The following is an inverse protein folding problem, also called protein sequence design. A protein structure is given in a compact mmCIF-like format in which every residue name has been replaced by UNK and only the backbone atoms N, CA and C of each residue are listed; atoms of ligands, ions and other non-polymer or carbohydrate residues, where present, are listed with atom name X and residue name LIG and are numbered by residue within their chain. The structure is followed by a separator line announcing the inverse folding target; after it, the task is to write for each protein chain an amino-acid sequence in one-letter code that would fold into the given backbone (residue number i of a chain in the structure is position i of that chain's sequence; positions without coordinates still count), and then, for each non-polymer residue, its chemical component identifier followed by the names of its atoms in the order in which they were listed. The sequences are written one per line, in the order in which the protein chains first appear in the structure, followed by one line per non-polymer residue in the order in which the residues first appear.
data_IF_603584454923
#
_entry.id   IF_603584454923
#
_cell.length_a   1.000
_cell.length_b   1.000
_cell.length_c   1.000
_cell.angle_alpha   90.00
_cell.angle_beta   90.00
_cell.angle_gamma   90.00
#
_symmetry.space_group_name_H-M   'P 1'
#
loop_
_entity.id
_entity.type
_entity.pdbx_description
1 polymer ?
#
# COMPACT_ATOMS: atom_id res chain seq x y z
N UNK A 1 2.31 12.69 8.30
CA UNK A 1 1.78 11.82 9.66
C UNK A 1 0.12 11.17 8.96
N UNK A 2 -0.29 10.27 8.85
CA UNK A 2 -1.46 9.63 8.48
C UNK A 2 -2.39 9.56 9.56
N UNK A 3 -3.37 9.83 10.03
CA UNK A 3 -4.40 9.54 10.70
C UNK A 3 -5.34 8.95 10.15
N UNK A 4 -6.31 7.95 10.87
CA UNK A 4 -7.37 7.28 10.87
C UNK A 4 -7.98 7.87 9.81
N UNK A 5 -8.65 8.93 9.42
CA UNK A 5 -9.23 9.91 8.04
C UNK A 5 -8.97 9.52 6.56
N UNK A 6 -7.32 9.68 7.46
CA UNK A 6 -6.05 10.37 5.90
C UNK A 6 -6.49 8.32 5.53
N UNK A 7 -5.83 7.47 5.87
CA UNK A 7 -5.80 6.00 6.09
C UNK A 7 -6.73 5.65 4.91
N UNK A 8 -8.47 6.01 5.89
CA UNK A 8 -9.37 5.43 5.12
C UNK A 8 -9.64 6.33 3.50
N UNK A 9 -9.31 7.74 3.80
CA UNK A 9 -9.28 8.60 2.27
C UNK A 9 -8.64 7.64 0.95
N UNK A 10 -7.36 7.60 1.54
CA UNK A 10 -6.25 6.95 0.41
C UNK A 10 -6.92 5.56 0.15
N UNK A 11 -7.28 4.64 1.02
CA UNK A 11 -7.74 3.04 0.74
C UNK A 11 -9.28 3.26 -0.31
N UNK A 12 -9.75 4.63 0.29
CA UNK A 12 -11.17 4.43 -0.88
C UNK A 12 -10.68 5.39 -2.00
N UNK A 13 -9.77 5.53 -2.71
CA UNK A 13 -9.33 5.79 -3.86
C UNK A 13 -9.09 4.59 -4.84
N UNK A 14 -8.71 3.41 -3.80
CA UNK A 14 -8.11 2.25 -4.76
C UNK A 14 -9.87 1.88 -4.82
N UNK A 15 -10.35 1.27 -3.74
CA UNK A 15 -11.86 0.48 -3.25
C UNK A 15 -12.77 1.60 -4.99
N UNK A 16 -12.76 3.17 -5.03
CA UNK A 16 -13.55 4.00 -5.85
C UNK A 16 -13.65 3.46 -7.12
N UNK A 17 -12.08 2.84 -7.38
CA UNK A 17 -11.39 2.89 -8.82
C UNK A 17 -11.55 1.34 -9.14
N UNK A 18 -12.30 0.39 -8.30
CA UNK A 18 -12.42 -1.62 -8.20
C UNK A 18 -11.03 -1.82 -8.41
N UNK A 19 -9.98 -1.20 -7.70
CA UNK A 19 -8.76 -1.95 -7.54
C UNK A 19 -8.75 -2.38 -6.08
N UNK A 20 -8.07 -4.01 -6.25
CA UNK A 20 -7.48 -4.51 -4.93
C UNK A 20 -6.63 -3.91 -4.72
N UNK A 21 -6.63 -3.80 -3.24
CA UNK A 21 -5.44 -3.40 -2.48
C UNK A 21 -5.16 -4.33 -1.02
N UNK A 22 -3.94 -4.50 -0.56
CA UNK A 22 -3.86 -4.84 0.37
C UNK A 22 -2.81 -3.69 1.42
N UNK A 23 -3.49 -3.82 2.90
CA UNK A 23 -2.75 -2.97 4.20
C UNK A 23 -2.02 -3.26 4.72
N UNK A 24 -0.71 -2.82 4.96
CA UNK A 24 0.16 -3.87 5.55
C UNK A 24 0.84 -2.65 6.95
N UNK A 25 2.12 -2.90 7.11
CA UNK A 25 2.86 -2.29 8.34
C UNK A 25 2.28 -1.69 9.36
N UNK A 26 1.92 -0.54 9.96
CA UNK A 26 1.49 0.34 11.29
C UNK A 26 -0.40 -0.04 11.31
N UNK A 27 -0.59 0.18 9.84
CA UNK A 27 -2.26 0.78 9.99
C UNK A 27 -2.83 -0.74 9.75
N UNK A 28 -2.26 -1.28 9.20
CA UNK A 28 -2.33 -3.58 8.94
C UNK A 28 -2.17 -3.56 10.25
N UNK A 29 -1.75 -3.40 11.17
CA UNK A 29 -1.70 -4.33 12.36
C UNK A 29 -2.97 -3.62 13.62
N UNK A 30 -2.93 -1.89 13.76
CA UNK A 30 -4.26 -1.27 14.02
C UNK A 30 -5.43 -1.67 13.47
N UNK A 31 -5.22 -2.32 12.10
CA UNK A 31 -6.92 -2.25 11.47
C UNK A 31 -7.34 -3.95 11.82
N UNK A 32 -6.57 -5.10 12.28
CA UNK A 32 -6.90 -6.36 12.92
C UNK A 32 -7.11 -6.04 14.17
N UNK A 33 -6.38 -5.04 15.12
CA UNK A 33 -6.79 -4.55 16.42
C UNK A 33 -8.26 -3.94 16.84
N UNK A 34 -8.68 -3.10 15.35
CA UNK A 34 -9.74 -2.52 15.50
C UNK A 34 -10.09 -1.25 16.30
N UNK A 35 -8.27 -0.73 16.40
CA UNK A 35 -8.17 0.48 17.32
C UNK A 35 -6.56 1.03 16.72
N UNK A 36 -7.15 2.01 16.80
CA UNK A 36 -5.60 2.60 16.66
C UNK A 36 -4.54 3.43 17.79
N UNK A 37 -3.67 2.15 17.95
CA UNK A 37 -2.47 2.37 19.10
C UNK A 37 -1.88 3.22 19.42
N UNK A 38 -1.23 4.20 18.21
CA UNK A 38 -0.38 5.19 17.83
C UNK A 38 -0.11 6.05 17.09
N UNK A 39 0.33 6.94 16.70
CA UNK A 39 0.53 7.98 15.64
C UNK A 39 1.39 6.80 14.35
N UNK A 40 1.05 6.70 12.84
CA UNK A 40 1.51 6.61 11.79
C UNK A 40 2.20 7.55 11.68
N UNK A 41 3.16 7.37 10.88
CA UNK A 41 3.99 8.25 10.00
C UNK A 41 3.35 8.43 8.29
N UNK A 42 3.44 7.33 7.93
CA UNK A 42 3.17 6.72 6.55
C UNK A 42 1.20 5.58 6.75
N UNK A 43 1.15 5.53 5.79
CA UNK A 43 0.50 4.13 5.46
C UNK A 43 1.11 3.04 4.08
N UNK A 44 1.57 1.93 4.48
CA UNK A 44 1.92 0.90 3.50
C UNK A 44 0.66 -0.15 2.97
N UNK A 45 0.80 -0.48 1.68
CA UNK A 45 -0.44 -0.63 0.84
C UNK A 45 0.88 -1.66 -0.24
N UNK A 46 0.17 -2.71 -0.04
CA UNK A 46 0.64 -3.58 -1.37
C UNK A 46 -0.45 -3.73 -2.73
N UNK A 47 -0.40 -3.66 -3.83
CA UNK A 47 -0.88 -3.37 -5.14
C UNK A 47 -0.15 -4.21 -6.20
N UNK A 48 -1.65 -5.48 -7.17
CA UNK A 48 -0.63 -6.35 -7.83
C UNK A 48 -0.50 -5.77 -8.96
N UNK A 49 0.74 -5.94 -9.82
CA UNK A 49 1.37 -5.48 -10.91
C UNK A 49 0.23 -4.93 -12.04
N UNK A 50 -0.52 -6.02 -12.20
CA UNK A 50 -1.39 -5.51 -13.35
C UNK A 50 -2.53 -3.97 -13.18
N UNK A 51 -2.48 -4.23 -11.72
CA UNK A 51 -3.10 -2.62 -11.49
C UNK A 51 -2.53 -1.51 -11.11
N UNK A 52 -1.36 -1.88 -10.58
CA UNK A 52 -0.21 -0.90 -10.35
C UNK A 52 -0.05 0.54 -11.13
N UNK A 53 -0.24 0.36 -12.27
CA UNK A 53 0.07 1.71 -12.90
C UNK A 53 -1.35 2.55 -13.02
N UNK A 54 -2.43 1.67 -12.69
CA UNK A 54 -3.70 2.60 -12.69
C UNK A 54 -3.97 3.15 -11.38
N UNK A 55 -3.54 2.79 -10.43
CA UNK A 55 -3.49 2.98 -8.80
C UNK A 55 -2.56 4.63 -8.87
N UNK A 56 -1.31 4.17 -9.55
CA UNK A 56 -0.34 4.96 -9.73
C UNK A 56 -0.75 6.46 -10.21
N UNK A 57 -1.70 6.09 -11.40
CA UNK A 57 -2.38 7.16 -11.93
C UNK A 57 -3.14 8.09 -10.80
N UNK A 58 -3.72 7.69 -10.21
CA UNK A 58 -4.90 7.98 -9.22
C UNK A 58 -4.57 8.54 -8.19
N UNK A 59 -3.18 8.52 -7.70
CA UNK A 59 -2.66 8.62 -6.85
C UNK A 59 -1.83 10.24 -7.05
N UNK A 60 -1.39 10.24 -8.53
CA UNK A 60 -0.98 11.39 -8.86
C UNK A 60 -2.02 12.59 -9.02
N UNK A 61 -3.04 11.84 -9.49
CA UNK A 61 -4.89 13.15 -9.52
C UNK A 61 -5.07 13.49 -8.83
N UNK A 62 -4.60 12.41 -7.41
CA UNK A 62 -4.95 12.83 -5.52
C UNK A 62 -3.77 13.70 -5.47
N UNK A 63 -3.01 13.95 -6.16
CA UNK A 63 -1.60 15.16 -5.66
C UNK A 63 -1.02 14.55 -4.91
N UNK A 64 -0.48 13.11 -4.94
CA UNK A 64 0.64 12.97 -4.68
C UNK A 64 2.15 12.55 -5.50
N UNK A 65 3.00 13.34 -5.26
CA UNK A 65 4.65 12.40 -6.35
C UNK A 65 4.92 11.63 -5.60
N UNK A 66 5.78 11.16 -6.50
CA UNK A 66 6.90 10.26 -6.14
C UNK A 66 7.86 11.14 -5.45
N UNK A 67 8.43 9.98 -3.92
CA UNK A 67 9.72 10.75 -3.43
C UNK A 67 10.73 9.59 -3.68
N UNK A 68 12.01 9.78 -4.24
CA UNK A 68 12.75 8.91 -4.06
C UNK A 68 13.77 9.07 -2.82
N UNK A 69 13.54 7.69 -2.14
CA UNK A 69 14.04 7.29 -0.64
C UNK A 69 15.25 6.54 -1.38
N UNK A 70 16.20 6.17 -0.27
CA UNK A 70 17.48 5.10 -0.32
C UNK A 70 17.22 3.69 -0.65
N UNK A 71 15.89 3.23 0.01
CA UNK A 71 15.06 2.45 -0.60
C UNK A 71 14.61 1.91 -1.75
N UNK A 72 13.85 3.11 -2.23
CA UNK A 72 12.88 3.02 -3.64
C UNK A 72 13.57 1.49 -4.55
N UNK A 73 12.51 1.36 -4.76
CA UNK A 73 13.35 0.30 -5.95
C UNK A 73 11.53 0.30 -7.06
N UNK A 74 11.83 -0.69 -7.99
CA UNK A 74 10.91 -0.34 -9.15
C UNK A 74 9.32 -1.27 -8.40
N UNK A 75 9.52 -1.93 -7.54
CA UNK A 75 8.54 -2.74 -6.92
C UNK A 75 8.53 -1.90 -5.25
N UNK A 76 9.08 -1.18 -4.65
CA UNK A 76 9.24 0.01 -3.37
C UNK A 76 9.26 0.91 -3.49
N UNK A 77 7.70 1.95 -3.66
CA UNK A 77 7.91 3.73 -4.07
C UNK A 77 7.57 3.85 -3.07
N UNK A 78 7.89 4.81 -2.93
CA UNK A 78 7.26 6.30 -1.76
C UNK A 78 6.54 7.54 -2.55
N UNK A 79 5.30 7.79 -1.86
CA UNK A 79 4.47 8.68 -2.46
C UNK A 79 3.94 9.92 -1.38
N UNK A 80 4.25 11.09 -1.98
CA UNK A 80 3.69 12.33 -0.10
C UNK A 80 3.08 13.40 -1.55
N UNK A 81 2.32 13.72 -0.80
CA UNK A 81 1.35 14.84 -1.22
C UNK A 81 1.61 16.08 -0.18
N UNK A 82 1.11 17.47 -0.98
CA UNK A 82 1.01 18.39 -0.20
C UNK A 82 0.55 18.92 1.31
N UNK A 83 0.05 18.04 1.64
CA UNK A 83 -0.38 17.53 3.08
C UNK A 83 0.97 16.67 4.66
N UNK A 84 1.76 16.29 3.56
CA UNK A 84 2.63 15.40 4.22
C UNK A 84 2.60 14.22 4.46
N UNK A 85 1.40 13.44 3.94
CA UNK A 85 0.70 12.19 3.84
C UNK A 85 2.02 11.58 3.16
N UNK A 86 2.61 10.09 3.88
CA UNK A 86 2.89 9.09 3.05
C UNK A 86 2.61 7.73 2.45
N UNK A 87 2.63 7.19 1.46
CA UNK A 87 2.22 5.80 1.20
C UNK A 87 3.36 5.42 0.79
N UNK A 88 3.28 4.31 1.40
CA UNK A 88 4.74 3.35 0.70
C UNK A 88 3.93 2.18 0.33
N UNK A 89 4.14 2.13 -1.11
CA UNK A 89 3.73 1.13 -2.47
C UNK A 89 4.82 0.35 -2.71
N UNK A 90 4.07 -1.02 -2.53
CA UNK A 90 4.52 -2.35 -2.67
C UNK A 90 3.72 -2.84 -4.19
N UNK A 91 4.82 -3.27 -4.79
CA UNK A 91 4.18 -3.88 -6.41
C UNK A 91 4.40 -5.10 -6.04
N UNK A 92 3.35 -6.29 -6.21
CA UNK A 92 3.48 -7.67 -6.03
C UNK A 92 2.37 -8.05 -7.31
N UNK A 93 3.01 -9.26 -7.58
CA UNK A 93 2.17 -10.33 -9.04
C UNK A 93 2.16 -11.85 -8.18
N UNK A 94 1.45 -12.28 -8.31
CA UNK A 94 1.05 -14.13 -8.49
C UNK A 94 1.87 -14.73 -9.59
N UNK A 95 2.05 -16.02 -9.22
CA UNK A 95 2.76 -16.73 -9.54
C UNK A 95 2.16 -17.56 -10.15
N UNK A 96 2.53 -18.55 -11.02
CA UNK A 96 1.14 -19.70 -11.76
C UNK A 96 0.84 -20.70 -10.30
N UNK A 97 1.49 -20.67 -9.15
CA UNK A 97 1.05 -21.79 -8.02
C UNK A 97 0.07 -20.74 -7.19
N UNK A 98 -0.13 -19.75 -7.35
CA UNK A 98 -0.83 -18.75 -6.70
C UNK A 98 -0.27 -18.05 -5.37
N UNK A 99 0.91 -18.39 -5.38
CA UNK A 99 2.26 -17.44 -4.52
C UNK A 99 1.87 -16.02 -4.89
N UNK A 100 2.73 -15.37 -3.53
CA UNK A 100 2.76 -13.55 -4.06
C UNK A 100 4.87 -13.95 -4.27
N UNK A 101 5.03 -13.14 -5.68
CA UNK A 101 6.18 -12.36 -5.78
C UNK A 101 6.24 -11.43 -5.18
N UNK A 102 7.54 -11.11 -4.65
CA UNK A 102 8.02 -9.37 -4.45
C UNK A 102 9.35 -9.31 -4.13
N UNK A 103 9.67 -8.41 -4.65
CA UNK A 103 10.90 -8.05 -4.42
C UNK A 103 12.01 -9.56 -4.82
N UNK A 104 11.38 -10.77 -5.60
CA UNK A 104 12.22 -11.83 -6.08
C UNK A 104 11.84 -12.62 -4.75
N UNK A 105 11.22 -12.72 -3.68
CA UNK A 105 11.25 -13.60 -2.31
C UNK A 105 9.38 -13.94 -3.27
N UNK A 106 9.59 -14.91 -2.34
CA UNK A 106 8.13 -15.62 -2.55
C UNK A 106 7.29 -16.48 -1.40
N UNK A 107 6.24 -15.88 -1.12
CA UNK A 107 4.76 -15.79 -0.24
C UNK A 107 4.04 -16.80 -0.31
N UNK A 108 3.84 -17.01 0.50
CA UNK A 108 2.56 -17.95 0.34
C UNK A 108 1.24 -17.34 -0.09
N UNK A 109 0.32 -18.41 -0.61
CA UNK A 109 -1.39 -17.39 -1.09
C UNK A 109 -1.90 -16.39 0.18
N UNK A 110 -2.01 -17.10 1.69
CA UNK A 110 -2.49 -16.96 2.21
C UNK A 110 -1.72 -15.52 3.45
N UNK A 111 -0.50 -15.32 2.56
CA UNK A 111 -0.04 -14.05 3.17
C UNK A 111 -0.81 -13.08 3.82
N UNK A 112 -1.73 -12.64 2.95
CA UNK A 112 -2.60 -11.42 3.58
C UNK A 112 -4.01 -11.72 4.01
N UNK A 113 -4.14 -13.10 4.58
CA UNK A 113 -4.86 -13.47 5.15
C UNK A 113 -5.10 -12.67 6.90
N UNK A 114 -4.08 -11.84 6.70
CA UNK A 114 -4.16 -10.73 8.62
C UNK A 114 -4.55 -11.64 9.74
N UNK A 115 -3.72 -13.15 9.73
CA UNK A 115 -3.80 -14.48 10.84
C UNK A 115 -2.10 -14.31 10.91
N UNK A 116 -1.08 -14.18 11.62
CA UNK A 116 0.43 -14.40 11.99
C UNK A 116 0.39 -15.65 13.18
#
# INVERSE_FOLDING_TARGET
MVNKKDAIEIILYAEENEIAIWLDGGWGVDALLGEETRIHNDIDLFVEERNSKEFIEILKEKGFAEVIEAYTTTDHTVWKDAKDRIIDLHVFKFNEQGDLVFEGETYPPNVFSGIG
#
